data_IF_222556211092
#
_entry.id   IF_222556211092
#
_cell.length_a   1.000
_cell.length_b   1.000
_cell.length_c   1.000
_cell.angle_alpha   90.00
_cell.angle_beta   90.00
_cell.angle_gamma   90.00
#
_symmetry.space_group_name_H-M   'P 1'
#
loop_
_entity.id
_entity.type
_entity.pdbx_description
1 polymer ?
#
# COMPACT_ATOMS: atom_id res chain seq x y z
N UNK A 1 -2.19 12.88 -12.83
CA UNK A 1 -1.24 12.48 -11.71
C UNK A 1 -2.18 12.21 -10.79
N UNK A 2 -1.51 10.23 -10.39
CA UNK A 2 -2.92 9.89 -9.48
C UNK A 2 -1.26 9.36 -8.21
N UNK A 3 -1.70 9.31 -7.02
CA UNK A 3 -0.86 9.17 -6.29
C UNK A 3 -1.63 7.66 -5.72
N UNK A 4 -0.56 7.00 -5.73
CA UNK A 4 -0.50 5.38 -5.14
C UNK A 4 0.84 4.99 -4.09
N UNK A 5 0.50 4.32 -3.11
CA UNK A 5 1.33 4.09 -1.96
C UNK A 5 1.09 2.60 -1.21
N UNK A 6 2.31 2.30 -2.01
CA UNK A 6 2.48 0.49 -1.40
C UNK A 6 2.98 0.42 0.20
N UNK A 7 2.41 -0.79 0.50
CA UNK A 7 2.74 -1.51 1.60
C UNK A 7 2.13 -1.03 3.14
N UNK A 8 1.20 0.19 2.98
CA UNK A 8 0.42 0.60 4.45
C UNK A 8 -0.11 -0.26 5.35
N UNK A 9 0.42 -1.05 5.94
CA UNK A 9 0.37 -2.21 6.52
C UNK A 9 1.29 -1.96 8.03
N UNK A 10 2.38 -1.33 7.09
CA UNK A 10 3.16 -0.93 8.94
C UNK A 10 3.74 -2.48 9.41
N UNK A 11 4.60 -2.62 8.57
CA UNK A 11 5.11 -3.81 8.97
C UNK A 11 5.74 -4.07 10.56
N UNK A 12 5.84 -5.11 11.32
CA UNK A 12 6.83 -5.24 12.80
C UNK A 12 8.41 -4.89 12.05
N UNK A 13 8.94 -5.10 11.05
CA UNK A 13 10.16 -4.92 10.52
C UNK A 13 9.79 -3.11 10.41
N UNK A 14 9.26 -2.78 10.35
CA UNK A 14 9.02 -0.81 10.27
C UNK A 14 9.08 -0.49 11.80
N UNK A 15 8.97 -1.31 12.38
CA UNK A 15 8.81 -0.66 14.02
C UNK A 15 10.01 -0.31 14.76
N UNK A 16 10.12 1.36 14.91
CA UNK A 16 11.10 1.88 15.58
C UNK A 16 12.56 2.86 14.48
N UNK A 17 11.95 2.27 13.00
CA UNK A 17 12.94 2.92 11.77
C UNK A 17 11.97 4.17 11.17
N UNK A 18 11.42 4.86 12.24
CA UNK A 18 10.43 6.25 11.96
C UNK A 18 9.42 6.18 10.94
N UNK A 19 9.06 5.54 10.95
CA UNK A 19 7.49 4.92 10.46
C UNK A 19 6.63 5.32 11.60
N UNK A 20 5.27 5.47 11.09
CA UNK A 20 4.55 5.37 11.92
C UNK A 20 3.53 4.03 12.21
N UNK A 21 2.97 3.76 13.17
CA UNK A 21 2.70 2.51 13.72
C UNK A 21 1.19 2.13 12.87
N UNK A 22 -0.08 3.06 12.68
CA UNK A 22 -1.14 2.83 12.08
C UNK A 22 -1.67 4.16 11.44
N UNK A 23 -2.80 3.57 10.79
CA UNK A 23 -4.03 4.70 10.56
C UNK A 23 -5.08 4.49 11.63
N UNK A 24 -5.63 6.20 12.52
CA UNK A 24 -6.15 5.81 13.60
C UNK A 24 -7.57 6.82 12.73
N UNK A 25 -8.59 6.61 13.04
CA UNK A 25 -9.88 7.71 12.98
C UNK A 25 -9.61 8.60 14.55
N UNK A 26 -9.48 9.59 14.71
CA UNK A 26 -9.33 11.19 15.79
C UNK A 26 -11.07 10.97 16.71
N UNK A 27 -10.84 12.05 17.32
CA UNK A 27 -12.16 12.45 18.09
C UNK A 27 -12.99 13.35 17.24
N UNK A 28 -12.38 13.97 16.21
CA UNK A 28 -13.26 14.77 15.11
C UNK A 28 -13.47 14.27 13.92
N UNK A 29 -13.21 12.42 13.16
CA UNK A 29 -13.68 12.08 12.42
C UNK A 29 -12.49 12.02 11.36
N UNK A 30 -11.20 12.71 11.98
CA UNK A 30 -10.12 12.36 10.41
C UNK A 30 -9.04 11.08 10.75
N UNK A 31 -8.64 11.04 9.36
CA UNK A 31 -8.14 10.20 9.43
C UNK A 31 -6.38 10.57 10.20
N UNK A 32 -5.92 9.81 10.70
CA UNK A 32 -4.39 10.54 11.73
C UNK A 32 -3.38 8.84 11.25
N UNK A 33 -2.27 9.86 11.84
CA UNK A 33 -1.21 7.95 12.04
C UNK A 33 -1.40 8.26 13.75
N UNK A 34 -0.97 7.66 14.01
CA UNK A 34 -0.28 7.17 14.82
C UNK A 34 1.23 6.74 14.87
N UNK A 35 2.02 7.29 16.28
CA UNK A 35 3.64 7.51 16.18
C UNK A 35 3.87 7.08 17.28
N UNK A 36 4.46 5.93 17.81
CA UNK A 36 5.77 5.68 18.94
C UNK A 36 6.99 6.19 19.16
N UNK A 37 6.96 7.26 19.85
CA UNK A 37 7.72 8.37 20.30
C UNK A 37 8.75 6.44 20.71
N UNK A 38 10.17 7.61 20.99
CA UNK A 38 11.23 7.19 21.57
C UNK A 38 11.17 6.38 22.91
N UNK A 39 10.09 7.31 23.38
CA UNK A 39 9.82 7.38 25.28
C UNK A 39 8.65 5.95 25.24
N UNK A 40 8.59 5.46 24.15
CA UNK A 40 7.22 4.56 23.99
C UNK A 40 5.89 5.18 23.95
N UNK A 41 5.80 6.78 24.22
CA UNK A 41 4.68 7.34 24.25
C UNK A 41 3.91 7.04 23.21
N UNK A 42 2.77 7.63 23.00
CA UNK A 42 2.23 7.20 21.54
C UNK A 42 1.26 8.89 21.38
N UNK A 43 1.73 9.23 19.79
CA UNK A 43 1.51 10.56 19.54
C UNK A 43 0.53 10.51 18.00
N UNK A 44 -0.61 10.85 17.98
CA UNK A 44 -1.50 11.09 16.74
C UNK A 44 -1.09 12.09 15.85
N UNK A 45 -1.06 12.82 14.86
CA UNK A 45 -0.77 13.29 13.57
C UNK A 45 -0.52 13.11 12.24
N UNK A 46 -0.15 13.76 11.90
CA UNK A 46 -0.10 13.60 10.26
C UNK A 46 1.67 13.18 9.97
N UNK A 47 1.83 12.19 9.81
CA UNK A 47 3.20 11.43 9.61
C UNK A 47 3.40 10.91 8.46
N UNK A 48 1.97 10.49 7.59
CA UNK A 48 2.45 9.82 6.56
C UNK A 48 1.42 10.52 5.28
N UNK A 49 1.86 9.86 4.17
CA UNK A 49 1.16 10.03 3.11
C UNK A 49 0.01 10.56 3.39
N UNK A 50 -0.92 9.51 3.61
CA UNK A 50 -2.64 9.88 3.59
C UNK A 50 -2.78 10.72 4.15
N UNK A 51 -2.57 11.12 5.68
CA UNK A 51 -3.20 12.41 7.04
C UNK A 51 -2.73 13.59 6.10
N UNK A 52 -1.27 13.74 5.72
CA UNK A 52 -0.44 14.67 4.68
C UNK A 52 -1.17 14.76 3.57
N UNK A 53 -1.37 14.15 2.97
CA UNK A 53 -2.46 14.59 0.98
C UNK A 53 -3.68 14.84 1.96
N UNK A 54 -4.58 14.44 2.99
CA UNK A 54 -5.60 15.08 3.65
C UNK A 54 -5.87 16.42 3.88
N UNK A 55 -4.82 16.62 4.89
CA UNK A 55 -4.73 18.34 5.07
C UNK A 55 -3.96 18.67 3.88
N UNK A 56 -3.74 18.19 2.65
CA UNK A 56 -3.11 19.35 1.24
C UNK A 56 -4.42 19.56 0.98
N UNK A 57 -5.53 18.60 1.03
CA UNK A 57 -7.04 18.60 -0.47
C UNK A 57 -7.48 19.96 0.59
N UNK A 58 -7.47 19.37 1.79
CA UNK A 58 -7.97 20.74 2.33
C UNK A 58 -8.12 22.23 2.20
N UNK A 59 -6.66 22.51 2.05
CA UNK A 59 -6.25 23.50 1.88
C UNK A 59 -6.05 24.16 0.57
N UNK A 60 -6.02 22.83 -0.32
CA UNK A 60 -5.66 23.03 -2.00
C UNK A 60 -6.87 22.29 -2.59
N UNK A 61 -8.51 22.60 -2.66
CA UNK A 61 -9.37 21.78 -3.33
C UNK A 61 -9.57 21.59 -4.63
N UNK A 62 -8.39 22.75 -5.24
CA UNK A 62 -8.43 22.38 -6.63
C UNK A 62 -7.07 21.07 -7.36
N UNK A 63 -6.63 20.81 -6.14
CA UNK A 63 -5.93 19.69 -6.43
C UNK A 63 -6.47 18.11 -6.71
N UNK A 64 -7.47 18.01 -6.32
CA UNK A 64 -8.23 16.80 -5.86
C UNK A 64 -9.23 16.94 -7.26
N UNK A 65 -8.82 15.51 -8.46
CA UNK A 65 -9.97 15.85 -9.12
C UNK A 65 -11.36 15.11 -8.34
N UNK A 66 -12.46 15.55 -8.27
CA UNK A 66 -13.92 14.55 -7.95
C UNK A 66 -13.24 14.33 -6.44
N UNK A 67 -12.63 15.23 -5.27
CA UNK A 67 -12.34 14.50 -4.27
C UNK A 67 -11.86 13.24 -4.12
N UNK A 68 -11.20 13.04 -5.44
CA UNK A 68 -10.30 11.11 -5.39
C UNK A 68 -8.89 11.91 -4.63
N UNK A 69 -7.88 10.94 -3.59
CA UNK A 69 -6.88 11.75 -3.04
C UNK A 69 -5.82 10.44 -3.31
N UNK A 70 -6.07 9.39 -3.37
CA UNK A 70 -4.69 7.99 -4.24
C UNK A 70 -5.51 6.78 -3.71
N UNK A 71 -4.51 6.28 -4.42
CA UNK A 71 -4.43 4.66 -4.09
C UNK A 71 -3.61 4.36 -2.75
N UNK A 72 -4.34 3.33 -1.88
CA UNK A 72 -3.28 2.06 -1.58
C UNK A 72 -3.31 1.00 -1.62
N UNK A 73 -1.85 0.76 -2.01
CA UNK A 73 -1.40 -1.37 -2.72
C UNK A 73 -1.61 -1.85 -1.48
N UNK A 74 -2.24 -2.65 -0.84
CA UNK A 74 -2.32 -3.63 0.44
C UNK A 74 -1.94 -4.76 0.27
N UNK A 75 -1.35 -5.80 1.17
CA UNK A 75 -1.20 -6.58 1.16
C UNK A 75 -2.11 -7.38 2.54
N UNK A 76 -2.00 -8.66 3.03
CA UNK A 76 -2.85 -9.26 4.21
C UNK A 76 -1.83 -9.83 4.63
N UNK A 77 -0.62 -10.29 4.37
CA UNK A 77 0.13 -10.80 5.60
C UNK A 77 0.65 -9.83 6.63
N UNK A 78 0.89 -9.81 7.95
CA UNK A 78 0.73 -9.10 9.35
C UNK A 78 -0.37 -8.33 9.33
N UNK A 79 -1.25 -7.51 8.66
CA UNK A 79 -2.25 -6.97 8.46
C UNK A 79 -2.51 -5.88 7.80
N UNK A 80 -3.73 -4.96 8.17
CA UNK A 80 -3.79 -4.09 7.16
C UNK A 80 -3.86 -2.46 7.92
N UNK A 81 -3.48 -1.76 7.64
CA UNK A 81 -3.54 0.22 7.90
C UNK A 81 -2.90 -0.07 9.30
N UNK A 82 -1.64 -0.98 9.85
CA UNK A 82 -1.61 -0.61 10.70
C UNK A 82 -1.87 -2.24 12.22
N UNK A 83 -3.18 -2.90 11.62
CA UNK A 83 -4.10 -3.42 12.39
C UNK A 83 -3.46 -5.02 12.27
N UNK A 84 -3.13 -6.10 13.13
CA UNK A 84 -2.81 -6.96 13.01
C UNK A 84 -4.10 -8.15 12.53
N UNK A 85 -4.41 -8.15 11.44
CA UNK A 85 -5.83 -8.45 10.89
C UNK A 85 -5.32 -9.58 9.96
N UNK A 86 -3.75 -10.45 9.81
CA UNK A 86 -3.64 -11.64 9.46
C UNK A 86 -4.46 -12.60 10.04
N UNK A 87 -4.81 -13.83 9.08
CA UNK A 87 -5.21 -15.23 9.85
C UNK A 87 -4.45 -15.42 11.09
N UNK A 88 -3.15 -15.83 10.95
CA UNK A 88 -2.06 -16.21 11.58
C UNK A 88 -2.62 -15.57 13.19
N UNK A 89 -2.89 -14.80 13.56
CA UNK A 89 -2.75 -13.98 14.97
C UNK A 89 -4.19 -14.55 14.84
N UNK A 90 -5.12 -14.39 14.34
CA UNK A 90 -6.35 -15.48 14.77
C UNK A 90 -6.15 -16.96 15.24
N UNK A 91 -5.37 -17.29 14.74
CA UNK A 91 -5.40 -19.08 14.32
C UNK A 91 -4.37 -19.38 15.27
N UNK A 92 -3.51 -18.67 15.65
CA UNK A 92 -1.97 -19.00 16.60
C UNK A 92 -1.17 -19.84 15.75
N UNK A 93 -1.45 -20.01 13.79
CA UNK A 93 -0.70 -20.98 13.60
C UNK A 93 0.09 -20.42 11.80
N UNK A 94 1.36 -20.81 12.23
CA UNK A 94 2.00 -19.89 10.41
C UNK A 94 2.53 -18.63 11.43
N UNK A 95 2.52 -18.05 12.54
CA UNK A 95 2.62 -17.14 12.72
C UNK A 95 4.69 -17.21 13.21
N UNK A 96 4.83 -15.85 12.23
CA UNK A 96 6.71 -15.22 12.41
C UNK A 96 6.81 -15.15 13.49
N UNK A 97 8.41 -14.92 13.66
CA UNK A 97 8.69 -14.44 15.04
C UNK A 97 8.72 -13.33 15.43
N UNK A 98 8.49 -12.23 14.62
CA UNK A 98 7.77 -11.13 15.02
C UNK A 98 6.23 -10.98 15.61
N UNK A 99 5.61 -11.87 14.94
CA UNK A 99 4.43 -12.34 15.50
C UNK A 99 4.24 -12.79 16.37
N UNK A 100 4.84 -13.39 16.82
CA UNK A 100 4.80 -14.56 18.49
C UNK A 100 5.04 -13.60 19.51
N UNK A 101 6.48 -12.46 19.20
CA UNK A 101 6.82 -11.64 20.17
C UNK A 101 5.68 -11.02 20.25
N UNK A 102 5.24 -10.34 19.02
CA UNK A 102 4.25 -9.29 19.04
C UNK A 102 3.15 -9.46 20.30
N UNK A 103 2.69 -11.11 20.06
CA UNK A 103 1.76 -11.81 21.01
C UNK A 103 1.94 -11.79 22.09
N UNK A 104 3.14 -12.11 22.33
CA UNK A 104 3.95 -12.47 23.72
C UNK A 104 4.04 -11.23 24.34
N UNK A 105 3.83 -9.80 23.79
CA UNK A 105 3.66 -8.64 24.49
C UNK A 105 2.50 -7.62 24.63
N UNK A 106 1.63 -8.27 24.10
CA UNK A 106 0.26 -7.82 24.01
C UNK A 106 -0.81 -9.26 24.70
N UNK A 107 -0.75 -9.58 25.63
CA UNK A 107 -1.52 -10.58 26.21
C UNK A 107 -2.93 -10.51 26.24
N UNK A 108 -3.48 -8.83 26.14
CA UNK A 108 -4.83 -8.96 25.76
C UNK A 108 -5.49 -8.43 24.52
N UNK A 109 -4.37 -8.40 23.37
CA UNK A 109 -4.56 -8.82 22.58
C UNK A 109 -6.03 -9.32 21.39
N UNK A 110 -6.58 -8.86 20.85
CA UNK A 110 -8.08 -8.90 20.19
C UNK A 110 -8.60 -8.98 19.03
N UNK A 111 -7.88 -10.35 18.06
CA UNK A 111 -7.88 -9.85 16.67
C UNK A 111 -9.74 -9.59 16.05
N UNK A 112 -10.70 -9.56 16.91
CA UNK A 112 -11.71 -9.15 16.64
C UNK A 112 -12.17 -8.01 16.54
N UNK A 113 -11.22 -7.49 17.56
CA UNK A 113 -10.89 -5.67 17.31
C UNK A 113 -10.53 -4.98 16.92
N UNK A 114 -9.13 -5.50 16.34
CA UNK A 114 -8.46 -5.30 15.11
C UNK A 114 -8.93 -4.90 13.75
N UNK A 115 -9.81 -5.90 13.73
CA UNK A 115 -10.92 -6.05 12.31
C UNK A 115 -11.74 -4.72 12.61
N UNK A 116 -12.33 -5.42 13.57
CA UNK A 116 -13.32 -3.72 13.64
C UNK A 116 -13.01 -1.98 13.55
N UNK A 117 -11.58 -2.19 13.91
CA UNK A 117 -11.01 -0.44 13.88
C UNK A 117 -10.48 -0.24 12.50
N UNK A 118 -9.83 -1.98 12.29
CA UNK A 118 -9.62 -1.50 10.38
C UNK A 118 -10.46 -0.94 9.54
N UNK A 119 -11.59 -2.41 10.02
CA UNK A 119 -12.70 -1.89 8.76
C UNK A 119 -13.33 0.25 9.65
N UNK A 120 -13.34 0.28 10.20
CA UNK A 120 -13.43 2.08 10.81
C UNK A 120 -12.81 3.19 10.04
N UNK A 121 -11.56 2.70 10.10
CA UNK A 121 -10.50 3.16 8.88
C UNK A 121 -10.46 3.62 7.86
N UNK A 122 -10.75 2.17 7.20
CA UNK A 122 -11.22 2.04 5.65
C UNK A 122 -12.42 2.48 5.65
N UNK A 123 -13.62 2.46 6.34
CA UNK A 123 -14.75 3.52 5.82
C UNK A 123 -14.55 4.90 5.90
N UNK A 124 -13.65 5.36 6.75
CA UNK A 124 -13.48 7.11 6.92
C UNK A 124 -12.53 7.14 5.52
N UNK A 125 -11.46 6.37 5.13
CA UNK A 125 -10.56 7.05 4.38
C UNK A 125 -11.68 6.70 2.61
N UNK A 126 -12.55 6.20 2.95
CA UNK A 126 -12.70 5.83 1.37
C UNK A 126 -13.41 6.80 1.22
N UNK A 127 -14.19 7.12 2.54
CA UNK A 127 -15.79 8.74 2.61
C UNK A 127 -14.85 9.52 1.52
N UNK A 128 -13.39 9.99 2.44
CA UNK A 128 -12.84 11.11 1.78
C UNK A 128 -12.02 11.13 1.05
N UNK A 129 -11.82 10.12 -0.02
CA UNK A 129 -12.00 9.83 -1.72
C UNK A 129 -10.09 9.11 -1.92
N UNK A 130 -10.09 7.96 -0.53
CA UNK A 130 -9.22 6.96 -1.31
C UNK A 130 -9.47 5.82 -1.57
N UNK A 131 -9.11 5.17 -2.47
CA UNK A 131 -9.05 3.91 -2.64
C UNK A 131 -8.09 2.95 -2.50
N UNK A 132 -8.64 1.28 -2.81
CA UNK A 132 -7.97 0.32 -2.02
C UNK A 132 -7.36 -0.53 -3.18
N UNK A 133 -5.90 -1.34 -3.81
CA UNK A 133 -6.01 -2.15 -4.84
C UNK A 133 -5.24 -3.74 -4.09
N UNK A 134 -5.49 -4.22 -4.67
CA UNK A 134 -4.53 -5.21 -4.22
C UNK A 134 -3.04 -5.22 -4.61
N UNK A 135 -2.32 -5.72 -3.43
CA UNK A 135 -1.01 -5.94 -3.65
C UNK A 135 -0.26 -7.36 -3.89
N UNK A 136 -1.12 -8.29 -3.67
CA UNK A 136 -1.12 -9.60 -3.21
C UNK A 136 -1.26 -9.89 -1.41
N UNK A 137 -1.91 -11.14 -1.63
CA UNK A 137 -1.53 -11.24 0.01
C UNK A 137 -0.60 -11.76 0.24
N UNK A 138 0.06 -12.45 0.31
CA UNK A 138 1.82 -12.52 0.26
C UNK A 138 3.13 -11.52 -0.34
N UNK A 139 2.54 -10.22 -0.74
CA UNK A 139 3.86 -9.62 -1.24
C UNK A 139 4.26 -10.57 -2.20
N UNK A 140 3.95 -10.86 -3.58
CA UNK A 140 4.20 -11.83 -4.34
C UNK A 140 4.69 -11.28 -5.56
N UNK A 141 5.86 -11.32 -5.95
CA UNK A 141 6.90 -11.39 -7.13
C UNK A 141 5.89 -12.19 -7.84
N UNK A 142 4.94 -11.09 -8.72
CA UNK A 142 3.79 -11.53 -9.34
C UNK A 142 4.64 -12.46 -10.77
N UNK A 143 5.60 -12.57 -11.63
CA UNK A 143 7.01 -12.72 -12.34
C UNK A 143 7.60 -14.02 -12.12
N UNK A 144 7.71 -14.52 -10.97
CA UNK A 144 8.70 -15.67 -10.26
C UNK A 144 7.69 -16.39 -9.91
N UNK A 145 6.44 -16.01 -9.45
CA UNK A 145 5.84 -16.66 -8.31
C UNK A 145 4.33 -17.66 -9.53
N UNK A 146 4.51 -19.10 -9.28
CA UNK A 146 3.56 -19.92 -10.14
C UNK A 146 2.14 -19.08 -9.97
N UNK A 147 1.70 -19.62 -11.45
CA UNK A 147 -0.13 -19.71 -10.76
C UNK A 147 -0.74 -20.32 -9.84
N UNK A 148 -0.39 -21.18 -9.43
CA UNK A 148 -0.97 -22.37 -8.67
C UNK A 148 -1.09 -21.30 -7.21
N UNK A 149 0.51 -20.90 -7.35
CA UNK A 149 0.53 -19.83 -5.77
C UNK A 149 -0.20 -18.57 -6.20
N UNK A 150 -0.44 -17.93 -7.23
CA UNK A 150 -0.98 -17.01 -7.30
C UNK A 150 -2.34 -17.12 -7.00
N UNK A 151 -3.13 -18.10 -7.31
CA UNK A 151 -4.76 -18.40 -6.98
C UNK A 151 -4.81 -18.57 -5.84
N UNK A 152 -3.82 -18.91 -5.12
CA UNK A 152 -3.99 -19.22 -3.40
C UNK A 152 -3.28 -17.87 -2.62
N UNK A 153 -2.71 -17.38 -3.23
CA UNK A 153 -2.85 -15.48 -2.49
C UNK A 153 -3.85 -14.90 -2.70
N UNK A 154 -4.51 -14.46 -4.18
CA UNK A 154 -5.54 -14.10 -4.69
C UNK A 154 -6.89 -14.19 -3.82
N UNK A 155 -6.84 -16.00 -3.60
CA UNK A 155 -7.90 -16.27 -2.60
C UNK A 155 -8.22 -15.71 -1.22
N UNK A 156 -6.91 -15.80 -0.54
CA UNK A 156 -6.12 -15.46 0.85
C UNK A 156 -6.62 -13.79 0.81
N UNK A 157 -6.12 -13.17 -0.15
CA UNK A 157 -7.02 -11.89 0.05
C UNK A 157 -8.32 -11.17 -0.09
N UNK A 158 -8.81 -12.36 -0.91
CA UNK A 158 -10.76 -11.89 -1.52
C UNK A 158 -10.96 -12.52 0.02
N UNK A 159 -10.67 -13.21 0.83
CA UNK A 159 -11.19 -13.87 1.75
C UNK A 159 -10.92 -13.01 3.08
N UNK A 160 -9.46 -12.32 3.43
CA UNK A 160 -9.13 -11.70 4.51
C UNK A 160 -9.09 -10.29 4.78
N UNK A 161 -8.37 -10.02 3.13
CA UNK A 161 -8.74 -8.14 3.08
C UNK A 161 -9.88 -7.71 2.33
N UNK A 162 -10.42 -7.90 1.64
CA UNK A 162 -11.62 -7.64 0.90
C UNK A 162 -12.66 -6.88 1.82
N UNK A 163 -13.21 -8.52 2.76
CA UNK A 163 -13.99 -8.03 3.70
C UNK A 163 -13.54 -6.70 5.17
N UNK A 164 -12.68 -5.94 4.60
CA UNK A 164 -11.96 -5.21 5.75
C UNK A 164 -12.25 -3.93 4.71
N UNK A 165 -11.20 -3.93 3.53
CA UNK A 165 -11.19 -2.72 3.07
C UNK A 165 -12.16 -2.81 1.64
N UNK A 166 -12.78 -3.85 1.45
CA UNK A 166 -13.85 -3.83 0.02
C UNK A 166 -13.23 -3.94 -1.05
N UNK A 167 -14.43 -4.55 -1.89
CA UNK A 167 -13.47 -5.04 -2.96
C UNK A 167 -12.78 -4.52 -4.15
N UNK A 168 -11.91 -4.73 -4.83
CA UNK A 168 -10.96 -4.10 -5.68
C UNK A 168 -11.13 -4.80 -7.18
N UNK A 169 -10.64 -4.05 -7.99
CA UNK A 169 -10.51 -4.44 -9.55
C UNK A 169 -9.13 -3.99 -10.09
N UNK A 170 -8.61 -3.48 -9.36
CA UNK A 170 -7.05 -2.84 -9.50
C UNK A 170 -6.21 -4.19 -8.51
N UNK A 171 -4.92 -4.11 -9.22
CA UNK A 171 -3.62 -4.87 -9.13
C UNK A 171 -2.45 -4.49 -9.14
N UNK A 172 -1.99 -3.94 -8.07
CA UNK A 172 -0.45 -2.90 -7.92
C UNK A 172 0.67 -4.20 -8.04
N UNK A 173 1.55 -4.45 -8.51
CA UNK A 173 1.83 -5.45 -8.50
C UNK A 173 3.23 -5.41 -7.21
N UNK A 174 3.56 -5.98 -6.43
CA UNK A 174 4.98 -6.21 -5.82
C UNK A 174 6.18 -5.49 -6.56
N UNK A 175 7.17 -5.69 -6.36
CA UNK A 175 8.53 -5.29 -6.60
C UNK A 175 8.47 -5.19 -8.11
N UNK A 176 8.10 -4.24 -8.08
CA UNK A 176 8.04 -3.55 -9.62
C UNK A 176 7.70 -4.65 -10.38
N UNK A 177 7.39 -5.68 -10.17
CA UNK A 177 6.86 -7.17 -11.19
C UNK A 177 6.24 -7.25 -12.13
N UNK A 178 5.98 -7.74 -13.49
CA UNK A 178 4.94 -7.69 -14.16
C UNK A 178 4.80 -9.13 -14.73
N UNK A 179 3.14 -9.38 -14.76
CA UNK A 179 3.00 -10.65 -15.53
C UNK A 179 2.64 -11.28 -17.16
N UNK A 180 3.26 -9.84 -17.52
CA UNK A 180 3.72 -9.97 -18.72
C UNK A 180 5.50 -9.37 -19.58
N UNK A 181 5.42 -8.94 -20.55
CA UNK A 181 6.31 -7.91 -21.11
C UNK A 181 5.88 -6.88 -21.39
N UNK A 182 6.78 -5.73 -22.45
CA UNK A 182 6.34 -4.92 -22.49
C UNK A 182 5.51 -4.46 -23.77
N UNK A 183 4.93 -6.01 -24.48
CA UNK A 183 3.61 -6.19 -24.95
C UNK A 183 2.55 -6.17 -24.08
N UNK A 184 1.44 -5.96 -24.94
CA UNK A 184 0.05 -6.17 -23.96
C UNK A 184 -0.30 -7.43 -24.11
N UNK A 185 -0.92 -7.49 -22.86
CA UNK A 185 -1.70 -8.69 -22.53
C UNK A 185 -2.71 -9.53 -23.56
N UNK A 186 -2.55 -10.76 -23.32
CA UNK A 186 -3.37 -11.55 -24.61
C UNK A 186 -3.92 -12.92 -23.62
N UNK A 187 -4.75 -13.91 -24.40
CA UNK A 187 -5.57 -14.76 -24.16
C UNK A 187 -4.18 -15.90 -23.57
N UNK A 188 -3.07 -15.79 -24.29
CA UNK A 188 -2.45 -16.77 -24.33
C UNK A 188 -1.39 -16.72 -22.98
N UNK A 189 -1.31 -15.48 -21.80
CA UNK A 189 -0.94 -15.41 -20.80
C UNK A 189 -1.98 -15.65 -19.81
N UNK A 190 -1.98 -17.21 -19.18
CA UNK A 190 -2.49 -17.56 -18.06
C UNK A 190 -2.95 -16.96 -16.97
N UNK A 191 -1.79 -16.24 -16.10
CA UNK A 191 -1.61 -15.16 -15.08
C UNK A 191 -2.56 -14.27 -15.40
N UNK A 192 -2.48 -13.61 -16.56
CA UNK A 192 -3.24 -12.47 -16.84
C UNK A 192 -5.17 -13.09 -16.86
N UNK A 193 -5.09 -13.99 -17.90
CA UNK A 193 -6.38 -14.27 -17.53
C UNK A 193 -7.05 -15.20 -16.29
N UNK A 194 -6.12 -15.56 -15.75
CA UNK A 194 -6.88 -15.84 -14.25
C UNK A 194 -7.19 -14.49 -13.83
N UNK A 195 -6.43 -13.55 -13.45
CA UNK A 195 -6.74 -12.33 -13.00
C UNK A 195 -7.65 -11.54 -13.47
N UNK A 196 -8.35 -11.44 -14.37
CA UNK A 196 -9.06 -11.35 -15.31
C UNK A 196 -10.08 -11.85 -15.14
N UNK A 197 -10.21 -13.40 -14.54
CA UNK A 197 -10.96 -14.32 -14.35
C UNK A 197 -11.90 -13.99 -12.90
N UNK A 198 -11.01 -13.49 -12.27
CA UNK A 198 -11.58 -12.85 -10.39
C UNK A 198 -11.60 -11.35 -10.69
N UNK A 199 -12.20 -10.60 -11.89
CA UNK A 199 -12.67 -9.17 -12.27
C UNK A 199 -11.60 -8.06 -12.27
N UNK A 200 -10.29 -8.24 -11.98
CA UNK A 200 -9.11 -7.22 -12.26
C UNK A 200 -9.12 -6.63 -13.44
N UNK A 201 -8.88 -5.57 -13.56
CA UNK A 201 -9.09 -4.62 -14.92
C UNK A 201 -8.18 -3.12 -14.89
N UNK A 202 -7.57 -3.45 -13.84
CA UNK A 202 -6.44 -2.11 -13.45
C UNK A 202 -4.80 -2.61 -12.96
N UNK A 203 -4.14 -2.71 -13.75
CA UNK A 203 -2.75 -3.82 -13.53
C UNK A 203 -1.56 -2.78 -13.51
N UNK A 204 -0.71 -2.66 -12.28
CA UNK A 204 -0.25 -1.49 -12.11
C UNK A 204 1.27 -2.24 -11.85
N UNK A 205 2.22 -2.06 -12.19
CA UNK A 205 3.80 -2.49 -11.73
C UNK A 205 4.87 -0.72 -12.03
N UNK A 206 5.98 -1.00 -11.82
CA UNK A 206 6.57 0.12 -11.83
C UNK A 206 7.75 -0.29 -12.48
N UNK A 207 8.09 1.27 -13.15
CA UNK A 207 8.76 1.16 -14.35
C UNK A 207 10.03 2.62 -14.05
N UNK A 208 10.92 2.25 -13.35
CA UNK A 208 11.91 2.85 -13.04
C UNK A 208 12.39 3.87 -14.42
N UNK A 209 12.67 3.54 -15.37
CA UNK A 209 12.99 4.36 -16.53
C UNK A 209 12.47 5.22 -17.22
N UNK A 210 11.09 4.67 -17.46
CA UNK A 210 9.74 5.38 -18.36
C UNK A 210 8.54 4.85 -17.82
N UNK A 211 7.32 5.73 -17.76
CA UNK A 211 5.94 5.33 -17.57
C UNK A 211 5.22 5.06 -19.10
N UNK A 212 4.47 3.98 -18.69
CA UNK A 212 3.78 3.62 -20.35
C UNK A 212 2.45 3.52 -19.44
N UNK A 213 1.66 4.00 -20.61
CA UNK A 213 -0.31 3.57 -19.90
C UNK A 213 -0.70 2.81 -21.61
N UNK A 214 -1.38 1.64 -21.12
CA UNK A 214 -1.62 0.69 -22.63
C UNK A 214 -3.40 0.52 -22.20
N UNK A 215 -5.04 0.95 -22.55
CA UNK A 215 -5.95 0.65 -22.88
C UNK A 215 -6.59 0.34 -23.48
N UNK A 216 -6.78 -1.22 -23.15
CA UNK A 216 -7.78 -1.83 -24.66
C UNK A 216 -9.11 -1.79 -23.53
N UNK A 217 -10.09 -2.52 -24.46
CA UNK A 217 -11.42 -2.40 -24.32
C UNK A 217 -11.76 -3.64 -22.98
N UNK A 218 -10.54 -4.76 -22.40
CA UNK A 218 -10.46 -5.45 -21.49
C UNK A 218 -9.71 -4.96 -20.12
N UNK A 219 -9.00 -3.88 -20.30
CA UNK A 219 -7.94 -3.63 -19.20
C UNK A 219 -7.13 -2.09 -19.55
N UNK A 220 -6.97 -1.52 -18.12
CA UNK A 220 -5.73 -0.80 -18.25
C UNK A 220 -4.41 -1.23 -17.85
N UNK A 221 -3.81 -1.03 -18.03
CA UNK A 221 -2.04 -0.79 -17.57
C UNK A 221 -1.20 0.37 -17.56
N UNK A 222 -0.93 0.42 -16.72
CA UNK A 222 0.25 1.11 -16.38
C UNK A 222 2.03 0.90 -15.94
N UNK A 223 2.59 1.79 -15.59
CA UNK A 223 3.92 1.69 -15.15
C UNK A 223 4.26 2.66 -14.51
N UNK A 224 4.24 2.56 -13.45
CA UNK A 224 4.37 3.35 -11.94
C UNK A 224 5.87 4.46 -11.83
N UNK A 225 6.02 5.35 -11.22
CA UNK A 225 7.21 6.10 -11.32
C UNK A 225 7.82 5.68 -9.61
N UNK A 226 8.73 5.13 -9.37
CA UNK A 226 8.71 5.93 -7.87
C UNK A 226 9.05 7.21 -7.48
N UNK A 227 8.44 7.41 -6.54
CA UNK A 227 8.16 9.28 -6.35
C UNK A 227 9.07 9.28 -4.75
N UNK A 228 10.38 8.31 -4.49
CA UNK A 228 11.28 8.52 -2.90
C UNK A 228 12.29 9.23 -2.82
N UNK A 229 13.25 9.53 -1.81
CA UNK A 229 14.02 10.29 -1.13
C UNK A 229 15.02 9.13 -2.07
N UNK A 230 15.41 7.75 -2.49
CA UNK A 230 16.48 7.43 -3.23
C UNK A 230 16.43 7.78 -4.34
N UNK A 231 15.30 7.91 -5.33
CA UNK A 231 15.13 8.51 -6.26
C UNK A 231 15.51 9.93 -6.54
N UNK A 232 14.95 10.78 -5.56
CA UNK A 232 15.20 12.36 -5.57
C UNK A 232 16.63 12.47 -5.55
N UNK A 233 17.08 11.25 -4.74
CA UNK A 233 18.96 11.95 -4.38
C UNK A 233 19.93 11.17 -5.36
N UNK A 234 19.42 9.92 -5.82
CA UNK A 234 20.19 9.16 -7.01
C UNK A 234 20.24 9.20 -8.28
N UNK A 235 19.15 9.76 -8.97
CA UNK A 235 18.23 10.28 -10.18
C UNK A 235 17.25 11.06 -9.99
N UNK A 236 17.89 12.16 -9.69
CA UNK A 236 16.70 13.64 -9.81
C UNK A 236 16.80 13.60 -11.32
N UNK A 237 17.34 13.24 -12.59
CA UNK A 237 16.50 13.88 -13.69
C UNK A 237 15.88 12.59 -13.76
N UNK A 238 15.18 12.07 -13.23
CA UNK A 238 14.09 10.63 -14.08
C UNK A 238 12.80 11.41 -13.26
N UNK A 239 12.83 12.51 -12.45
CA UNK A 239 11.71 13.27 -12.07
C UNK A 239 11.76 14.60 -13.19
N UNK A 240 12.61 14.88 -13.67
CA UNK A 240 12.64 16.27 -13.84
C UNK A 240 11.75 16.66 -14.50
N UNK A 241 10.86 15.84 -15.58
CA UNK A 241 9.47 16.32 -16.12
C UNK A 241 8.48 16.61 -15.24
N UNK A 242 8.22 16.13 -13.75
CA UNK A 242 7.43 15.88 -12.97
C UNK A 242 7.62 17.33 -12.25
N UNK A 243 9.04 17.66 -11.54
CA UNK A 243 9.11 18.63 -10.83
C UNK A 243 10.93 19.28 -10.67
N UNK A 244 11.42 19.78 -10.16
CA UNK A 244 13.18 20.04 -9.94
C UNK A 244 13.23 19.46 -8.63
N UNK A 245 13.55 18.43 -8.28
CA UNK A 245 13.96 17.57 -7.44
C UNK A 245 14.97 18.78 -6.20
N UNK A 246 15.43 20.00 -6.37
CA UNK A 246 15.98 20.78 -5.62
C UNK A 246 15.71 21.90 -4.87
N UNK A 247 14.10 22.13 -5.63
CA UNK A 247 13.10 23.21 -4.57
C UNK A 247 12.33 22.39 -3.80
N UNK A 248 12.29 21.09 -3.92
CA UNK A 248 11.55 20.08 -3.23
C UNK A 248 12.49 19.33 -2.10
N UNK A 249 13.65 19.10 -2.40
CA UNK A 249 14.87 18.43 -1.34
C UNK A 249 15.25 18.85 -0.25
N UNK A 250 14.50 18.11 0.95
CA UNK A 250 15.18 18.60 2.33
C UNK A 250 16.43 18.11 2.74
N UNK A 251 17.31 19.28 2.62
CA UNK A 251 18.82 19.70 2.80
C UNK A 251 18.82 19.00 4.21
N UNK A 252 18.44 18.80 5.07
CA UNK A 252 18.23 18.69 6.57
C UNK A 252 18.79 16.85 6.97
N UNK A 253 17.77 16.29 5.81
CA UNK A 253 17.79 14.87 5.47
C UNK A 253 19.14 14.08 5.16
N UNK A 254 19.44 13.33 6.59
CA UNK A 254 20.92 12.44 6.52
C UNK A 254 21.21 11.42 4.87
N UNK A 255 22.08 12.07 4.28
CA UNK A 255 23.26 11.54 3.25
C UNK A 255 24.20 10.73 3.59
N UNK A 256 24.87 9.89 2.70
CA UNK A 256 23.52 9.57 1.55
C UNK A 256 22.77 8.68 2.14
N UNK A 257 21.25 8.71 0.99
CA UNK A 257 20.33 8.01 1.21
C UNK A 257 20.20 6.66 1.16
N UNK A 258 20.15 5.75 1.83
CA UNK A 258 20.53 4.33 2.31
C UNK A 258 19.76 3.64 0.71
N UNK A 259 20.14 3.00 0.43
CA UNK A 259 19.91 1.73 -0.62
C UNK A 259 18.49 0.75 -0.29
N UNK A 260 17.97 0.72 -0.62
CA UNK A 260 16.57 0.31 -1.00
C UNK A 260 17.08 -1.66 -0.88
#
# INVERSE_FOLDING_TARGET
FVHSQDDVSYYHYMDGDGFASKLVVDSNGEVKNEYIEDDGSVSTGDYDMVPLIDTFVKEHPDFSYHGRKGILAMTGYDGVLGYRTDIAYKTGKKLQDDQKKFLEDHPDFNYKQEVKNAKKVAKAMKAEGWEFASHTWGHKDVAATSLDDLKRDDKKWKKYVAPILGETDMIIFAFGADIGSWEGYSADNEKYEFYKSQGYRYFCNVDSSQYFVQITGDYFRQGRRNLDGYRMYYNPEMLSDLFDVSEVWDSSRPTPVPGM
#
